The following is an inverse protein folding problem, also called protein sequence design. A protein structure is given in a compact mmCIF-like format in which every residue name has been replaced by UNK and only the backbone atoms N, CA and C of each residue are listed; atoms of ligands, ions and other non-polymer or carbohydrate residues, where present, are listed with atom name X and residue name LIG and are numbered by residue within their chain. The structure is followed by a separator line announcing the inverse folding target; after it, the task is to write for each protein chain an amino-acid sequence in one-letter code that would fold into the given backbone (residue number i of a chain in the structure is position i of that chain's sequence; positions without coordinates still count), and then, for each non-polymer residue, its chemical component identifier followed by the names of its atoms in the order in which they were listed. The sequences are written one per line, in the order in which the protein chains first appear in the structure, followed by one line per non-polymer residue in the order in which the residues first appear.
data_IF_751220785862
#
_entry.id   IF_751220785862
#
_cell.length_a   1.000
_cell.length_b   1.000
_cell.length_c   1.000
_cell.angle_alpha   90.00
_cell.angle_beta   90.00
_cell.angle_gamma   90.00
#
_symmetry.space_group_name_H-M   'P 1'
#
loop_
_entity.id
_entity.type
_entity.pdbx_description
1 polymer ?
#
# COMPACT_ATOMS: atom_id res chain seq x y z
N UNK A 1 30.65 -1.55 -51.63
CA UNK A 1 29.21 -0.58 -51.12
C UNK A 1 28.97 -1.02 -49.70
N UNK A 2 29.30 0.58 -48.96
CA UNK A 2 29.01 0.35 -47.49
C UNK A 2 30.05 -0.05 -46.64
N UNK A 3 31.22 1.04 -46.61
CA UNK A 3 32.22 0.39 -45.20
C UNK A 3 32.22 1.14 -43.95
N UNK A 4 31.93 0.83 -43.19
CA UNK A 4 31.91 2.04 -42.16
C UNK A 4 33.24 3.09 -41.65
N UNK A 5 32.97 3.81 -40.88
CA UNK A 5 34.44 4.48 -40.53
C UNK A 5 33.78 5.35 -39.52
N UNK A 6 34.26 5.06 -38.58
CA UNK A 6 34.27 5.70 -37.17
C UNK A 6 34.63 7.22 -37.10
N UNK A 7 34.19 8.22 -36.53
CA UNK A 7 34.23 9.49 -36.17
C UNK A 7 33.70 9.80 -34.77
N UNK A 8 34.94 10.29 -33.80
CA UNK A 8 35.41 10.64 -32.42
C UNK A 8 34.51 11.87 -32.33
N UNK A 9 33.64 12.23 -31.40
CA UNK A 9 32.84 13.31 -30.84
C UNK A 9 33.55 13.60 -29.50
N UNK A 10 34.41 15.10 -30.17
CA UNK A 10 35.04 16.12 -28.75
C UNK A 10 34.03 16.48 -27.58
N UNK A 11 34.11 16.36 -26.48
CA UNK A 11 33.84 16.98 -25.65
C UNK A 11 33.90 18.83 -25.77
N UNK A 12 33.16 19.22 -25.61
CA UNK A 12 33.22 21.07 -25.62
C UNK A 12 32.66 21.53 -24.15
N UNK A 13 33.59 22.11 -23.41
CA UNK A 13 33.28 22.47 -21.85
C UNK A 13 32.60 24.17 -22.36
N UNK A 14 31.85 24.39 -22.15
CA UNK A 14 30.76 25.51 -22.34
C UNK A 14 30.67 26.46 -21.11
N UNK A 15 31.72 27.78 -20.41
CA UNK A 15 31.44 28.12 -19.18
C UNK A 15 30.80 29.80 -19.62
N UNK A 16 30.12 29.72 -18.71
CA UNK A 16 29.24 31.31 -19.54
C UNK A 16 29.29 32.29 -17.86
N UNK A 17 30.11 33.19 -17.56
CA UNK A 17 30.07 33.94 -16.85
C UNK A 17 28.99 35.82 -16.87
N UNK A 18 28.20 35.88 -15.76
CA UNK A 18 27.65 37.25 -15.62
C UNK A 18 27.41 38.17 -16.60
N UNK A 19 26.26 38.41 -16.49
CA UNK A 19 25.37 40.17 -16.73
C UNK A 19 24.40 40.39 -16.18
N UNK A 20 24.45 41.47 -15.78
CA UNK A 20 23.80 42.45 -14.75
C UNK A 20 22.27 42.89 -15.33
N UNK A 21 21.53 43.43 -14.42
CA UNK A 21 20.57 44.64 -14.27
C UNK A 21 19.75 44.48 -15.14
N UNK A 22 18.22 44.13 -14.56
CA UNK A 22 16.93 44.63 -14.86
C UNK A 22 16.15 45.28 -14.03
N UNK A 23 16.28 46.36 -13.92
CA UNK A 23 15.19 47.27 -13.16
C UNK A 23 14.01 46.90 -13.66
N UNK A 24 13.08 46.61 -12.59
CA UNK A 24 12.00 46.22 -12.13
C UNK A 24 11.02 47.84 -12.04
N UNK A 25 9.74 48.13 -12.91
CA UNK A 25 9.19 48.89 -12.10
C UNK A 25 8.55 49.73 -11.01
N UNK A 26 8.23 50.79 -10.46
CA UNK A 26 7.96 51.21 -8.98
C UNK A 26 6.09 50.84 -9.18
N UNK A 27 5.72 50.05 -7.96
CA UNK A 27 4.38 49.73 -7.76
C UNK A 27 3.67 51.36 -6.66
N UNK A 28 2.61 51.47 -6.74
CA UNK A 28 1.83 52.74 -6.53
C UNK A 28 1.89 52.35 -4.69
N UNK A 29 2.40 53.13 -3.92
CA UNK A 29 2.08 53.47 -2.26
C UNK A 29 0.59 53.10 -2.10
N UNK A 30 0.61 52.02 -1.45
CA UNK A 30 -0.95 51.21 -0.57
C UNK A 30 -0.76 52.36 0.51
N UNK A 31 -1.90 53.53 0.38
CA UNK A 31 -2.44 53.59 1.79
C UNK A 31 -2.85 53.04 3.20
N UNK A 32 -2.55 53.37 3.82
CA UNK A 32 -2.84 52.83 5.21
C UNK A 32 -4.53 51.66 5.53
N UNK A 33 -4.22 50.65 4.91
CA UNK A 33 -5.21 49.22 6.23
C UNK A 33 -5.34 49.20 7.18
N UNK A 34 -6.03 49.71 7.88
CA UNK A 34 -6.03 49.40 9.27
C UNK A 34 -5.77 47.63 9.59
N UNK A 35 -5.11 47.86 10.63
CA UNK A 35 -4.82 46.41 11.15
C UNK A 35 -6.29 45.63 11.26
N UNK A 36 -6.59 44.78 10.41
CA UNK A 36 -7.64 43.72 11.07
C UNK A 36 -6.82 42.70 11.51
N UNK A 37 -6.67 42.46 12.94
CA UNK A 37 -6.59 41.74 13.73
C UNK A 37 -6.61 40.42 13.31
N UNK A 38 -5.95 38.98 12.92
CA UNK A 38 -5.92 38.03 12.56
C UNK A 38 -6.19 37.02 14.06
N UNK A 39 -7.46 36.53 13.99
CA UNK A 39 -8.00 35.84 14.86
C UNK A 39 -6.80 34.50 15.47
N UNK A 40 -6.77 34.16 16.48
CA UNK A 40 -6.22 33.24 16.84
C UNK A 40 -7.01 32.09 16.76
N UNK A 41 -6.14 30.52 16.12
CA UNK A 41 -6.84 29.83 15.79
C UNK A 41 -7.77 28.74 16.88
N UNK A 42 -7.60 29.25 17.91
CA UNK A 42 -8.96 28.84 18.87
C UNK A 42 -10.13 29.90 19.23
N UNK A 43 -10.43 30.90 18.52
CA UNK A 43 -11.74 31.84 18.00
C UNK A 43 -12.23 31.34 16.99
N UNK A 44 -12.15 29.79 16.47
CA UNK A 44 -13.09 29.54 15.36
C UNK A 44 -14.00 28.72 15.57
N UNK A 45 -15.50 28.96 16.30
CA UNK A 45 -16.76 28.41 16.79
C UNK A 45 -16.77 26.80 16.08
N UNK A 46 -17.08 25.84 17.02
CA UNK A 46 -16.92 24.54 16.61
C UNK A 46 -18.60 24.36 16.79
N UNK A 47 -18.94 24.96 15.74
CA UNK A 47 -20.67 24.52 15.47
C UNK A 47 -20.41 23.04 14.87
N UNK A 48 -20.79 22.07 15.92
CA UNK A 48 -21.73 21.12 15.61
C UNK A 48 -22.17 21.25 14.54
N UNK A 49 -22.50 19.91 13.23
CA UNK A 49 -23.05 20.03 12.13
C UNK A 49 -24.35 20.11 13.00
N UNK A 50 -25.87 20.16 12.57
CA UNK A 50 -26.68 20.62 12.94
C UNK A 50 -27.61 19.49 12.63
N UNK A 51 -26.98 18.46 13.40
CA UNK A 51 -28.52 17.81 13.24
C UNK A 51 -29.96 18.10 13.58
N UNK A 52 -30.61 17.36 13.39
CA UNK A 52 -32.15 18.05 14.17
C UNK A 52 -33.59 17.54 13.02
N UNK A 53 -34.51 17.90 13.13
CA UNK A 53 -35.55 18.19 12.67
C UNK A 53 -35.73 19.08 11.35
N UNK A 54 -36.07 18.52 10.21
CA UNK A 54 -36.26 19.22 8.97
C UNK A 54 -38.05 19.67 9.06
N UNK A 55 -38.67 20.75 8.17
CA UNK A 55 -39.77 21.26 8.20
C UNK A 55 -40.80 19.99 8.03
N UNK A 56 -40.45 18.97 7.53
CA UNK A 56 -41.33 18.45 7.00
C UNK A 56 -41.45 17.16 8.22
N UNK A 57 -40.61 16.99 9.48
CA UNK A 57 -40.71 16.68 10.71
C UNK A 57 -39.47 15.56 11.23
N UNK A 58 -38.84 15.57 9.82
CA UNK A 58 -38.00 14.23 9.75
C UNK A 58 -36.88 14.39 10.38
N UNK A 59 -36.40 13.63 11.14
CA UNK A 59 -34.96 13.55 11.61
C UNK A 59 -33.65 13.48 11.37
N UNK A 60 -32.69 14.02 11.19
CA UNK A 60 -31.38 13.71 11.05
C UNK A 60 -30.16 13.55 12.09
N UNK A 61 -29.30 12.94 11.12
CA UNK A 61 -28.17 12.62 12.30
C UNK A 61 -27.36 13.82 12.31
N UNK A 62 -26.85 14.29 13.37
CA UNK A 62 -25.75 15.18 14.06
C UNK A 62 -24.36 14.60 13.40
N UNK A 63 -23.63 15.18 12.84
CA UNK A 63 -21.96 14.67 12.91
C UNK A 63 -21.73 15.19 12.85
N UNK A 64 -20.84 14.93 14.06
CA UNK A 64 -19.54 15.80 14.58
C UNK A 64 -18.22 15.68 13.68
N UNK A 65 -17.74 16.41 12.59
CA UNK A 65 -17.03 16.31 11.96
C UNK A 65 -15.49 16.09 13.07
N UNK A 66 -14.71 15.10 13.14
CA UNK A 66 -13.68 15.06 13.55
C UNK A 66 -12.56 16.15 13.22
N UNK A 67 -12.53 16.83 12.14
CA UNK A 67 -11.70 17.73 11.79
C UNK A 67 -12.42 19.34 11.14
N UNK A 68 -12.33 20.42 11.70
CA UNK A 68 -12.25 21.36 11.01
C UNK A 68 -11.24 21.90 10.28
N UNK A 69 -11.48 22.51 8.87
CA UNK A 69 -10.64 23.24 8.46
C UNK A 69 -10.86 24.64 8.60
N UNK A 70 -9.74 25.47 8.66
CA UNK A 70 -9.75 27.05 8.12
C UNK A 70 -9.59 27.51 6.95
N UNK A 71 -10.68 28.31 6.16
CA UNK A 71 -11.03 28.59 5.19
C UNK A 71 -9.97 29.44 4.54
N UNK A 72 -9.00 29.68 5.24
CA UNK A 72 -8.72 31.29 4.68
C UNK A 72 -7.16 30.55 3.71
N UNK A 73 -6.87 29.76 2.78
CA UNK A 73 -5.73 29.48 1.92
C UNK A 73 -5.33 27.62 2.14
N UNK A 74 -5.24 26.91 1.51
CA UNK A 74 -4.25 25.89 1.34
C UNK A 74 -4.96 24.59 0.28
N UNK A 75 -3.90 23.55 0.22
CA UNK A 75 -3.85 22.49 0.00
C UNK A 75 -4.18 21.30 0.75
N UNK A 76 -5.37 20.88 0.91
CA UNK A 76 -5.42 20.15 2.00
C UNK A 76 -6.08 18.30 1.77
N UNK A 77 -5.46 16.84 2.03
CA UNK A 77 -5.25 16.01 1.69
C UNK A 77 -6.49 15.06 2.52
N UNK A 78 -7.63 14.94 2.24
CA UNK A 78 -8.44 13.84 2.79
C UNK A 78 -9.01 12.78 2.14
N UNK A 79 -9.12 11.97 3.69
CA UNK A 79 -9.08 10.50 2.79
C UNK A 79 -7.97 9.70 2.05
N UNK A 80 -6.92 10.06 3.08
CA UNK A 80 -5.33 9.48 1.96
C UNK A 80 -5.81 7.64 2.03
N UNK A 81 -5.11 7.07 0.86
CA UNK A 81 -5.10 5.32 0.87
C UNK A 81 -3.91 5.29 1.53
N UNK A 82 -3.83 4.97 2.83
CA UNK A 82 -1.89 4.81 3.36
C UNK A 82 -1.93 3.23 3.03
N UNK A 83 -0.33 3.10 2.12
CA UNK A 83 0.15 1.99 2.17
C UNK A 83 1.56 2.24 3.31
N UNK A 84 1.39 0.77 3.58
CA UNK A 84 2.86 0.42 4.60
C UNK A 84 3.84 0.07 3.60
N UNK A 85 5.05 0.37 4.67
CA UNK A 85 6.16 -0.44 3.60
C UNK A 85 6.86 -0.54 4.70
N UNK A 86 7.77 -1.74 5.34
CA UNK A 86 8.89 -1.20 6.46
C UNK A 86 9.73 -2.87 6.21
N UNK A 87 10.89 -2.56 6.73
CA UNK A 87 11.74 -3.44 7.12
C UNK A 87 11.57 -4.52 8.14
N UNK A 88 11.34 -5.96 7.89
CA UNK A 88 11.04 -6.46 9.42
C UNK A 88 12.12 -6.38 10.30
N UNK A 89 11.47 -6.51 11.55
CA UNK A 89 12.35 -5.54 12.79
C UNK A 89 13.75 -6.64 13.44
N UNK A 90 13.54 -8.09 13.09
CA UNK A 90 14.80 -8.56 13.33
C UNK A 90 15.91 -8.51 12.92
N UNK A 91 17.42 -9.04 13.39
CA UNK A 91 18.74 -8.71 12.27
C UNK A 91 18.45 -9.26 11.06
N UNK A 92 19.71 -8.76 10.21
CA UNK A 92 19.68 -9.14 8.41
C UNK A 92 20.19 -10.74 8.31
N UNK A 93 20.75 -11.20 9.43
CA UNK A 93 20.77 -12.67 9.26
C UNK A 93 19.71 -13.53 9.55
N UNK A 94 18.68 -13.26 11.03
CA UNK A 94 17.50 -13.73 11.11
C UNK A 94 16.91 -13.49 10.43
N UNK A 95 16.44 -12.55 9.54
CA UNK A 95 15.87 -12.60 8.23
C UNK A 95 16.27 -13.32 7.11
N UNK A 96 17.39 -13.51 7.00
CA UNK A 96 17.97 -14.46 5.43
C UNK A 96 17.55 -15.94 6.16
N UNK A 97 17.71 -16.10 6.97
CA UNK A 97 17.83 -17.73 8.16
C UNK A 97 16.37 -18.21 7.91
N UNK A 98 15.47 -17.10 8.20
CA UNK A 98 14.11 -17.22 7.76
C UNK A 98 13.78 -17.39 6.58
N UNK A 99 14.13 -16.69 5.69
CA UNK A 99 14.00 -17.02 4.15
C UNK A 99 14.43 -17.73 3.49
N UNK A 100 15.59 -18.48 4.17
CA UNK A 100 15.84 -19.81 3.55
C UNK A 100 15.01 -21.15 3.67
N UNK A 101 14.40 -20.76 4.91
CA UNK A 101 13.23 -22.11 5.45
C UNK A 101 12.28 -21.65 4.79
N UNK A 102 11.47 -20.95 4.52
CA UNK A 102 10.83 -20.23 3.76
C UNK A 102 10.85 -21.22 2.14
N UNK A 103 11.89 -20.80 1.97
CA UNK A 103 12.07 -21.43 0.51
C UNK A 103 12.19 -22.40 0.52
N UNK A 104 12.77 -22.88 1.69
CA UNK A 104 12.59 -24.57 1.03
C UNK A 104 11.21 -25.10 2.05
N UNK A 105 10.53 -24.96 2.18
CA UNK A 105 9.33 -24.93 2.85
C UNK A 105 8.40 -25.27 1.70
N UNK A 106 8.48 -24.08 0.92
CA UNK A 106 8.14 -23.89 -0.72
C UNK A 106 8.09 -24.07 -1.60
N UNK A 107 8.98 -24.91 -1.43
CA UNK A 107 9.74 -25.90 -2.86
C UNK A 107 9.35 -27.26 -2.17
N UNK A 108 9.12 -27.55 -0.84
CA UNK A 108 8.88 -29.27 -0.67
C UNK A 108 6.92 -28.71 -0.98
N UNK A 109 6.53 -27.83 -0.63
CA UNK A 109 5.00 -27.71 -0.87
C UNK A 109 4.68 -27.90 -2.12
N UNK A 110 5.35 -26.79 -3.13
CA UNK A 110 5.52 -26.88 -4.45
C UNK A 110 5.42 -28.62 -5.32
N UNK A 111 6.52 -29.52 -4.73
CA UNK A 111 6.77 -30.16 -5.33
C UNK A 111 5.20 -31.53 -4.63
N UNK A 112 4.52 -31.29 -4.02
CA UNK A 112 3.54 -32.37 -3.55
C UNK A 112 2.24 -31.87 -3.76
N UNK A 113 2.02 -30.45 -3.86
CA UNK A 113 0.61 -29.67 -4.13
C UNK A 113 -0.21 -30.06 -5.45
N UNK A 114 -0.35 -31.35 -5.55
CA UNK A 114 -1.36 -31.18 -6.85
C UNK A 114 -2.43 -30.35 -7.54
N UNK A 115 -2.87 -30.24 -6.19
CA UNK A 115 -4.19 -29.41 -6.60
C UNK A 115 -3.83 -27.90 -6.86
N UNK A 116 -2.83 -27.06 -5.95
CA UNK A 116 -1.83 -25.54 -6.43
C UNK A 116 -1.50 -25.91 -7.84
N UNK A 117 -0.49 -26.78 -7.86
CA UNK A 117 0.02 -27.26 -9.80
C UNK A 117 -1.36 -27.25 -10.40
N UNK A 118 -1.46 -27.54 -10.58
CA UNK A 118 -2.91 -27.61 -11.56
C UNK A 118 -3.47 -26.35 -11.58
N UNK A 119 -3.88 -25.89 -10.66
CA UNK A 119 -4.45 -24.45 -10.66
C UNK A 119 -4.07 -23.66 -11.21
N UNK A 120 -2.35 -23.13 -10.44
CA UNK A 120 -1.46 -22.51 -11.52
C UNK A 120 -1.39 -22.63 -12.88
N UNK A 121 -1.34 -23.39 -14.03
CA UNK A 121 -1.26 -24.07 -14.97
C UNK A 121 -1.68 -22.63 -15.57
N UNK A 122 -2.78 -22.03 -15.04
CA UNK A 122 -4.27 -21.40 -15.62
C UNK A 122 -4.28 -20.32 -15.20
N UNK A 123 -3.69 -19.69 -13.97
CA UNK A 123 -4.32 -19.14 -13.00
C UNK A 123 -2.50 -18.32 -12.29
N UNK A 124 -1.74 -18.83 -12.70
CA UNK A 124 -0.89 -18.32 -12.03
C UNK A 124 0.51 -19.03 -13.19
N UNK A 125 0.49 -18.76 -14.35
CA UNK A 125 1.62 -19.04 -15.56
C UNK A 125 2.64 -19.04 -15.42
N UNK A 126 3.96 -20.08 -15.50
CA UNK A 126 4.94 -19.75 -15.40
C UNK A 126 5.31 -20.35 -13.67
N UNK A 127 4.22 -19.84 -12.82
CA UNK A 127 5.01 -19.82 -11.80
C UNK A 127 3.93 -20.96 -10.84
N UNK A 128 4.11 -20.87 -9.30
CA UNK A 128 3.20 -21.81 -8.45
C UNK A 128 2.38 -20.42 -6.92
N UNK A 129 1.20 -20.94 -6.74
CA UNK A 129 0.32 -20.14 -5.64
C UNK A 129 -0.15 -20.90 -4.87
N UNK A 130 0.06 -21.67 -3.72
CA UNK A 130 -0.80 -22.15 -2.83
C UNK A 130 -2.30 -21.85 -2.37
N UNK A 131 -2.74 -20.06 -3.19
CA UNK A 131 -4.12 -19.63 -2.74
C UNK A 131 -5.10 -20.47 -2.61
N UNK A 132 -5.27 -21.28 -3.86
CA UNK A 132 -6.70 -22.53 -3.79
C UNK A 132 -6.85 -23.47 -2.61
N UNK A 133 -5.38 -23.86 -2.69
CA UNK A 133 -4.75 -25.09 -2.24
C UNK A 133 -5.12 -25.48 -0.69
N UNK A 134 -3.94 -24.13 -0.64
CA UNK A 134 -3.24 -24.28 1.01
C UNK A 134 -3.76 -22.74 1.52
N UNK A 135 -4.45 -22.29 1.81
CA UNK A 135 -4.61 -20.75 2.08
C UNK A 135 -4.26 -20.76 3.67
N UNK A 136 -3.69 -21.62 4.45
CA UNK A 136 -3.69 -21.46 6.08
C UNK A 136 -2.52 -21.86 6.57
N UNK A 137 -1.42 -21.36 5.26
CA UNK A 137 0.23 -21.71 5.37
C UNK A 137 0.42 -21.36 7.14
N UNK A 138 0.16 -20.62 7.70
CA UNK A 138 0.43 -19.76 8.74
C UNK A 138 -0.07 -21.02 10.27
N UNK A 139 -1.03 -21.70 9.85
CA UNK A 139 -1.44 -22.63 11.07
C UNK A 139 -0.44 -23.92 10.57
N UNK A 140 0.04 -24.44 10.34
CA UNK A 140 0.87 -25.40 10.30
C UNK A 140 2.50 -25.69 9.47
N UNK A 141 2.72 -24.13 8.44
CA UNK A 141 4.21 -24.10 8.57
C UNK A 141 5.09 -23.49 9.49
N UNK A 142 6.06 -24.37 10.23
CA UNK A 142 6.94 -23.38 11.31
C UNK A 142 7.27 -22.05 10.73
N UNK A 143 8.21 -22.19 9.69
CA UNK A 143 8.76 -20.25 9.77
C UNK A 143 7.82 -19.51 8.75
N UNK A 144 6.59 -19.95 8.80
CA UNK A 144 5.66 -18.44 8.56
C UNK A 144 4.83 -18.41 9.66
N UNK A 145 4.75 -19.35 10.52
CA UNK A 145 4.20 -19.29 12.27
C UNK A 145 5.27 -18.08 12.82
N UNK A 146 6.36 -18.51 12.65
CA UNK A 146 7.35 -17.29 13.13
C UNK A 146 7.47 -16.10 12.33
N UNK A 147 7.22 -15.80 10.80
CA UNK A 147 6.78 -14.54 10.12
C UNK A 147 5.67 -14.00 10.57
N UNK A 148 4.08 -14.80 11.20
CA UNK A 148 3.25 -14.40 11.59
C UNK A 148 3.46 -13.34 13.05
N UNK A 149 4.30 -14.29 13.84
CA UNK A 149 4.62 -13.33 14.87
C UNK A 149 5.54 -11.88 14.78
N UNK A 150 6.45 -12.01 13.92
CA UNK A 150 7.21 -11.15 13.38
C UNK A 150 6.47 -10.19 12.75
N UNK A 151 5.16 -10.38 11.73
CA UNK A 151 4.19 -9.39 11.28
C UNK A 151 3.21 -8.62 12.39
N UNK A 152 3.43 -9.33 13.34
CA UNK A 152 1.90 -8.53 14.51
C UNK A 152 2.65 -6.85 14.83
N UNK A 153 3.41 -6.47 15.08
CA UNK A 153 4.01 -4.92 15.75
C UNK A 153 3.66 -4.60 13.84
N UNK A 154 3.41 -4.87 13.00
CA UNK A 154 3.28 -4.45 11.93
C UNK A 154 2.09 -3.89 11.60
N UNK A 155 1.10 -5.25 11.58
CA UNK A 155 -0.26 -4.75 11.61
C UNK A 155 -0.34 -4.01 12.50
N UNK A 156 -0.36 -4.30 13.77
CA UNK A 156 -0.71 -3.39 14.62
C UNK A 156 -0.19 -1.56 14.24
N UNK A 157 1.02 -1.53 14.15
CA UNK A 157 1.15 -0.06 13.56
C UNK A 157 0.17 0.45 12.48
N UNK A 158 0.11 -0.25 11.19
CA UNK A 158 -0.72 -0.13 10.18
C UNK A 158 -2.35 -0.10 10.58
N UNK A 159 -2.98 -0.83 11.43
CA UNK A 159 -4.25 -0.55 12.19
C UNK A 159 -4.26 1.04 12.64
N UNK A 160 -3.35 1.02 13.64
CA UNK A 160 -3.85 1.95 14.08
C UNK A 160 -3.25 3.87 13.21
N UNK A 161 -2.69 3.74 11.83
CA UNK A 161 -2.23 4.77 10.86
C UNK A 161 -3.94 4.61 9.94
N UNK A 162 -3.83 3.63 9.50
CA UNK A 162 -5.45 3.45 8.47
C UNK A 162 -6.71 3.49 9.40
N UNK A 163 -6.92 4.22 10.17
CA UNK A 163 -8.08 5.03 10.97
C UNK A 163 -8.96 3.07 11.97
N UNK A 164 -8.59 2.03 11.99
CA UNK A 164 -9.03 1.51 12.50
C UNK A 164 -8.54 0.84 13.81
N UNK A 165 -8.47 1.98 14.10
CA UNK A 165 -8.07 2.13 16.00
C UNK A 165 -9.69 1.50 16.95
N UNK A 166 -11.05 1.77 16.24
CA UNK A 166 -11.63 1.37 17.54
C UNK A 166 -12.55 -0.42 16.82
N UNK A 167 -11.86 -0.77 15.76
CA UNK A 167 -11.99 -2.02 15.09
C UNK A 167 -11.99 -3.19 15.95
N UNK A 168 -12.90 -4.16 15.97
CA UNK A 168 -12.23 -5.40 16.57
C UNK A 168 -10.88 -6.29 16.08
N UNK A 169 -10.53 -6.83 17.38
CA UNK A 169 -9.14 -7.45 16.98
C UNK A 169 -9.15 -8.30 15.61
N UNK A 170 -7.92 -7.64 15.16
CA UNK A 170 -7.33 -8.77 14.10
C UNK A 170 -6.67 -9.80 13.79
N UNK A 171 -7.19 -10.77 12.79
CA UNK A 171 -6.75 -12.16 13.13
C UNK A 171 -6.20 -12.57 11.69
N UNK A 172 -5.20 -13.30 11.06
CA UNK A 172 -4.85 -13.72 10.22
C UNK A 172 -5.28 -14.42 9.36
N UNK A 173 -6.30 -14.72 8.43
CA UNK A 173 -7.61 -15.77 8.02
C UNK A 173 -7.04 -16.06 7.10
N UNK A 174 -5.68 -15.81 5.99
CA UNK A 174 -5.54 -16.56 5.01
C UNK A 174 -3.89 -16.07 4.72
N UNK A 175 -2.94 -17.23 4.37
CA UNK A 175 -1.27 -16.94 4.18
C UNK A 175 -0.93 -18.22 3.08
N UNK A 176 -0.31 -17.42 2.31
CA UNK A 176 -0.50 -18.42 1.40
C UNK A 176 0.86 -17.91 0.04
N UNK A 177 1.70 -19.24 0.03
CA UNK A 177 3.15 -18.97 -0.90
C UNK A 177 2.51 -18.60 -2.10
N UNK A 178 3.35 -17.31 -2.81
CA UNK A 178 3.67 -17.10 -4.13
C UNK A 178 5.33 -17.25 -4.63
N UNK A 179 5.53 -18.35 -6.05
CA UNK A 179 6.52 -18.87 -6.45
C UNK A 179 6.55 -17.97 -8.06
N UNK A 180 6.96 -16.92 -8.71
CA UNK A 180 7.24 -16.10 -9.83
C UNK A 180 8.52 -16.85 -10.36
N UNK A 181 7.99 -17.44 -11.55
CA UNK A 181 8.79 -17.92 -12.24
C UNK A 181 9.09 -17.00 -13.32
N UNK A 182 9.43 -16.60 -14.78
CA UNK A 182 9.95 -15.96 -15.84
C UNK A 182 8.59 -15.60 -16.74
N UNK A 183 7.83 -14.18 -16.53
CA UNK A 183 6.85 -14.02 -17.35
C UNK A 183 5.55 -14.21 -16.46
N UNK A 184 5.90 -14.57 -15.26
CA UNK A 184 4.42 -14.99 -14.52
C UNK A 184 3.78 -13.88 -13.90
N UNK A 185 2.83 -13.59 -14.07
CA UNK A 185 2.19 -12.06 -13.62
C UNK A 185 0.66 -12.33 -12.25
N UNK A 186 0.52 -11.77 -11.93
CA UNK A 186 -0.83 -11.27 -11.13
C UNK A 186 -1.75 -9.97 -11.58
N UNK A 187 -2.65 -10.14 -12.16
CA UNK A 187 -3.90 -9.51 -12.99
C UNK A 187 -4.13 -8.83 -11.81
N UNK A 188 -4.76 -7.33 -11.70
CA UNK A 188 -5.22 -6.63 -10.92
C UNK A 188 -6.62 -6.82 -10.23
N UNK A 189 -6.68 -7.44 -8.91
CA UNK A 189 -7.88 -7.54 -8.29
C UNK A 189 -7.79 -7.01 -6.61
N UNK A 190 -8.89 -7.32 -5.97
CA UNK A 190 -8.82 -7.05 -4.54
C UNK A 190 -9.48 -8.07 -3.88
N UNK A 191 -8.91 -8.03 -2.12
CA UNK A 191 -9.11 -9.27 -1.38
C UNK A 191 -10.23 -9.00 -0.77
N UNK A 192 -11.53 -9.33 -1.22
CA UNK A 192 -12.85 -9.26 -0.70
C UNK A 192 -13.09 -9.81 0.27
N UNK A 193 -13.68 -9.38 1.44
CA UNK A 193 -13.70 -9.88 2.82
C UNK A 193 -12.46 -10.10 3.51
N UNK A 194 -11.80 -9.16 3.54
CA UNK A 194 -10.38 -9.20 4.37
C UNK A 194 -10.84 -7.81 4.63
N UNK A 195 -9.68 -7.29 5.93
CA UNK A 195 -9.88 -5.45 6.01
C UNK A 195 -8.28 -4.99 6.16
N UNK A 196 -7.07 -5.87 6.07
CA UNK A 196 -5.66 -5.81 5.65
C UNK A 196 -5.22 -6.86 4.60
N UNK A 197 -4.48 -6.57 3.42
CA UNK A 197 -3.45 -7.57 2.66
C UNK A 197 -2.54 -6.94 2.77
N UNK A 198 -1.36 -7.95 2.71
CA UNK A 198 -0.54 -7.69 2.70
C UNK A 198 0.41 -8.59 1.49
N UNK A 199 1.54 -8.48 1.60
CA UNK A 199 3.17 -9.28 1.31
C UNK A 199 4.10 -8.74 1.69
N UNK A 200 4.91 -9.90 2.23
CA UNK A 200 6.13 -10.21 2.78
C UNK A 200 6.93 -11.02 1.32
N UNK A 201 7.62 -10.27 0.96
CA UNK A 201 9.54 -10.34 0.31
C UNK A 201 10.18 -11.33 0.86
N UNK A 202 10.29 -12.40 0.24
CA UNK A 202 11.43 -13.37 0.74
C UNK A 202 12.52 -13.40 0.15
N UNK A 203 12.39 -13.44 -1.24
CA UNK A 203 13.58 -13.75 -2.10
C UNK A 203 13.12 -12.59 -3.79
N UNK A 204 13.70 -11.29 -4.02
CA UNK A 204 13.75 -10.59 -4.95
C UNK A 204 15.10 -10.67 -5.88
N UNK A 205 14.76 -11.40 -6.80
CA UNK A 205 16.15 -11.54 -8.10
C UNK A 205 16.23 -10.33 -8.30
N UNK A 206 17.29 -9.69 -9.32
CA UNK A 206 17.57 -8.68 -9.47
C UNK A 206 16.26 -8.41 -11.19
N UNK A 207 16.13 -7.37 -10.97
CA UNK A 207 14.87 -6.50 -12.04
C UNK A 207 13.69 -7.27 -11.87
N UNK A 208 13.37 -8.06 -10.57
CA UNK A 208 12.13 -8.57 -10.69
C UNK A 208 11.00 -7.40 -10.43
N UNK A 209 9.48 -7.97 -10.53
CA UNK A 209 8.70 -6.81 -10.66
C UNK A 209 7.90 -6.17 -9.25
N UNK A 210 7.69 -5.53 -9.06
CA UNK A 210 7.06 -4.45 -8.03
C UNK A 210 6.26 -5.10 -7.15
N UNK A 211 5.06 -3.92 -6.57
CA UNK A 211 3.76 -4.54 -6.39
C UNK A 211 2.82 -2.95 -6.77
N UNK A 212 2.15 -3.18 -7.70
CA UNK A 212 1.31 -1.76 -8.86
C UNK A 212 0.03 -1.76 -8.02
N UNK A 213 0.12 -0.17 -7.16
CA UNK A 213 -1.70 0.20 -6.79
C UNK A 213 -1.96 0.95 -7.64
N UNK A 214 -3.14 0.75 -8.45
CA UNK A 214 -4.04 1.31 -8.85
C UNK A 214 -5.20 2.97 -8.13
N UNK A 215 -5.08 3.88 -8.94
CA UNK A 215 -5.63 4.77 -7.99
C UNK A 215 -7.39 4.16 -7.88
N UNK A 216 -8.00 4.44 -6.42
CA UNK A 216 -8.67 4.00 -6.04
C UNK A 216 -9.78 4.56 -6.63
N UNK A 217 -9.90 6.00 -7.06
CA UNK A 217 -10.81 6.49 -8.00
C UNK A 217 -11.16 6.78 -9.18
N UNK A 218 -10.27 5.85 -9.63
CA UNK A 218 -10.72 5.52 -11.25
C UNK A 218 -11.79 4.95 -11.83
N UNK A 219 -12.66 4.28 -11.25
CA UNK A 219 -14.10 3.76 -11.07
C UNK A 219 -15.09 5.15 -10.63
N UNK A 220 -14.71 6.31 -10.26
CA UNK A 220 -15.35 7.26 -9.77
C UNK A 220 -15.30 8.48 -10.84
N UNK A 221 -14.52 8.35 -11.34
CA UNK A 221 -14.25 9.49 -12.64
C UNK A 221 -15.28 9.57 -13.71
N UNK A 222 -15.74 11.04 -14.13
CA UNK A 222 -16.58 11.28 -15.36
C UNK A 222 -15.82 11.16 -16.20
N UNK A 223 -14.67 11.37 -16.57
CA UNK A 223 -13.80 11.64 -17.46
C UNK A 223 -12.90 10.60 -18.24
N UNK A 224 -12.49 10.12 -19.11
CA UNK A 224 -11.92 9.27 -19.60
C UNK A 224 -10.29 10.04 -18.86
N UNK A 225 -10.30 9.24 -17.75
CA UNK A 225 -8.66 9.30 -17.01
C UNK A 225 -7.62 8.20 -17.50
N UNK A 226 -6.68 8.55 -18.08
CA UNK A 226 -5.42 7.62 -18.05
C UNK A 226 -5.43 6.90 -16.51
N UNK A 227 -5.30 5.39 -16.72
CA UNK A 227 -4.83 4.63 -15.18
C UNK A 227 -3.55 5.20 -14.55
N UNK A 228 -3.68 5.31 -13.42
CA UNK A 228 -2.66 5.82 -12.58
C UNK A 228 -2.52 4.78 -11.73
N UNK A 229 -1.03 4.06 -11.50
CA UNK A 229 -0.97 3.17 -10.45
C UNK A 229 0.39 3.79 -10.07
N UNK A 230 0.42 3.43 -8.70
CA UNK A 230 1.79 3.62 -7.95
C UNK A 230 3.05 2.18 -7.98
N UNK A 231 3.99 2.53 -8.40
CA UNK A 231 4.52 1.24 -8.01
C UNK A 231 5.65 1.23 -6.83
N UNK A 232 5.60 -0.26 -6.17
CA UNK A 232 6.30 -0.47 -4.82
C UNK A 232 7.15 -1.52 -5.00
N UNK A 233 8.65 -1.06 -4.96
CA UNK A 233 9.84 -2.34 -5.29
C UNK A 233 9.64 -3.46 -4.36
N UNK A 234 9.91 -4.60 -5.05
CA UNK A 234 10.00 -5.81 -4.02
C UNK A 234 11.42 -5.85 -3.52
N UNK A 235 11.41 -5.97 -2.48
CA UNK A 235 12.56 -6.02 -1.81
C UNK A 235 12.70 -6.93 -0.60
N UNK A 236 13.30 -7.88 -0.85
CA UNK A 236 13.46 -9.49 0.48
C UNK A 236 13.91 -9.03 2.00
N UNK A 237 12.88 -8.71 2.49
CA UNK A 237 12.96 -9.03 4.12
C UNK A 237 11.74 -7.40 4.22
N UNK A 238 11.37 -6.77 3.47
CA UNK A 238 10.59 -6.07 3.67
C UNK A 238 8.70 -6.77 3.44
N UNK A 239 7.99 -6.03 3.95
CA UNK A 239 6.34 -6.37 4.25
C UNK A 239 5.83 -4.68 3.65
N UNK A 240 4.79 -5.10 2.95
CA UNK A 240 3.96 -4.11 2.01
C UNK A 240 2.14 -4.45 3.19
N UNK A 241 1.73 -3.20 3.19
CA UNK A 241 0.59 -3.62 3.94
C UNK A 241 -0.25 -2.63 3.26
N UNK A 242 -1.80 -2.78 3.23
CA UNK A 242 -2.42 -1.77 2.31
C UNK A 242 -3.81 -2.49 3.14
N UNK A 243 -5.23 -1.68 2.83
CA UNK A 243 -6.41 -1.99 3.07
C UNK A 243 -6.55 -2.81 2.10
N UNK A 244 -7.77 -3.96 2.21
CA UNK A 244 -8.23 -4.98 1.32
C UNK A 244 -9.01 -4.69 0.53
N UNK A 245 -9.47 -3.19 -0.06
CA UNK A 245 -10.25 -2.88 -1.06
C UNK A 245 -9.00 -2.56 -2.25
N UNK A 246 -7.80 -1.90 -1.61
CA UNK A 246 -6.90 -1.38 -2.38
C UNK A 246 -6.53 -2.07 -3.48
N UNK A 247 -7.02 -1.84 -4.87
CA UNK A 247 -6.76 -2.32 -5.97
C UNK A 247 -5.18 -2.67 -6.39
N UNK A 248 -5.07 -3.96 -6.83
CA UNK A 248 -3.27 -3.77 -6.99
C UNK A 248 -3.04 -4.89 -8.17
N UNK A 249 -1.72 -5.26 -8.75
CA UNK A 249 -1.07 -6.62 -9.74
C UNK A 249 0.33 -6.36 -9.42
N UNK A 250 0.86 -7.40 -9.37
CA UNK A 250 1.90 -8.07 -9.94
C UNK A 250 2.16 -7.79 -11.57
N UNK A 251 2.97 -7.32 -12.09
CA UNK A 251 3.62 -7.17 -13.52
C UNK A 251 4.66 -8.58 -13.65
N UNK A 252 4.24 -9.26 -14.96
CA UNK A 252 5.11 -10.04 -15.47
C UNK A 252 6.24 -9.83 -14.82
N UNK A 253 7.16 -11.07 -13.54
CA UNK A 253 8.01 -11.14 -13.46
C UNK A 253 8.99 -11.42 -14.61
N UNK A 254 10.35 -10.53 -14.58
CA UNK A 254 11.42 -10.49 -15.82
C UNK A 254 12.82 -10.21 -14.98
N UNK A 255 13.20 -10.78 -13.89
CA UNK A 255 13.97 -10.93 -13.45
C UNK A 255 14.88 -11.78 -13.37
N UNK A 256 15.94 -12.16 -13.06
CA UNK A 256 17.38 -13.14 -13.15
C UNK A 256 17.17 -14.93 -12.75
N UNK A 257 15.81 -14.94 -11.88
CA UNK A 257 15.02 -16.03 -10.82
C UNK A 257 13.75 -15.99 -10.54
N UNK A 258 13.40 -16.55 -9.60
CA UNK A 258 11.95 -16.45 -8.90
C UNK A 258 11.99 -15.67 -7.71
N UNK A 259 11.35 -14.99 -7.95
CA UNK A 259 10.58 -14.30 -7.35
C UNK A 259 9.93 -14.65 -5.77
N UNK A 260 9.74 -14.74 -4.60
CA UNK A 260 9.24 -15.33 -3.91
C UNK A 260 8.86 -14.68 -2.53
N UNK A 261 7.36 -14.55 -2.35
CA UNK A 261 6.92 -14.11 -1.28
C UNK A 261 5.62 -14.42 -0.60
N UNK A 262 5.41 -14.28 0.74
CA UNK A 262 4.09 -14.35 1.28
C UNK A 262 3.07 -13.70 1.52
N UNK A 263 2.01 -13.92 0.61
CA UNK A 263 0.91 -13.17 0.75
C UNK A 263 0.14 -13.59 1.83
N UNK A 264 -0.81 -12.42 2.62
CA UNK A 264 -1.75 -12.39 3.65
C UNK A 264 -2.72 -11.36 3.95
N UNK A 265 -4.17 -12.35 4.52
CA UNK A 265 -5.07 -11.48 4.40
C UNK A 265 -5.29 -11.52 6.27
N UNK A 266 -6.32 -10.16 6.95
CA UNK A 266 -6.53 -9.93 8.15
C UNK A 266 -7.64 -9.70 8.44
N UNK A 267 -8.54 -10.56 8.75
CA UNK A 267 -10.10 -10.01 8.94
C UNK A 267 -10.17 -9.90 10.49
N UNK A 268 -11.65 -9.35 10.69
CA UNK A 268 -11.77 -9.86 12.04
C UNK A 268 -12.37 -11.28 12.59
N UNK A 269 -13.15 -11.63 13.70
CA UNK A 269 -14.19 -12.79 13.48
C UNK A 269 -14.81 -12.34 14.42
N UNK A 270 -15.77 -12.24 14.21
CA UNK A 270 -17.33 -12.56 14.89
C UNK A 270 -16.74 -13.56 15.56
N UNK A 271 -16.60 -12.72 17.14
CA UNK A 271 -17.27 -13.12 18.14
C UNK A 271 -18.39 -12.92 18.81
N UNK A 272 -19.47 -13.82 19.08
CA UNK A 272 -20.60 -13.56 19.74
C UNK A 272 -20.23 -12.92 21.27
N UNK A 273 -20.98 -11.79 21.09
CA UNK A 273 -21.02 -10.58 22.40
C UNK A 273 -20.73 -11.56 23.46
N UNK A 274 -19.84 -11.79 24.30
CA UNK A 274 -19.82 -12.07 26.06
C UNK A 274 -20.94 -11.71 26.67
N UNK A 275 -21.84 -12.31 26.71
CA UNK A 275 -23.20 -11.88 27.90
C UNK A 275 -22.44 -11.30 28.90
N UNK A 276 -22.67 -10.21 29.07
CA UNK A 276 -22.14 -8.94 30.18
C UNK A 276 -23.68 -9.22 31.26
N UNK A 277 -23.14 -10.30 32.24
CA UNK A 277 -24.01 -10.21 33.67
C UNK A 277 -24.54 -8.86 33.54
N UNK A 278 -25.83 -8.59 33.24
CA UNK A 278 -26.74 -7.60 34.06
C UNK A 278 -25.89 -7.36 35.96
N UNK A 279 -25.22 -7.01 36.56
CA UNK A 279 -25.58 -6.31 37.82
C UNK A 279 -26.58 -5.68 38.09
#
# INVERSE_FOLDING_TARGET
MARLVPCIGLLALVSWRSFCDFSLPRTPRRGSLASRRALQPDELPTVAAPGGSLPNGELREAYEPEMHLDAREGRVEIFPSPIYRRKIRPSNEEVRALNDEIVLNFRRIMARDEKGIEYSKTHYAGGYTSYFSLPALQGWVPPIQTLEEWLRPHIQEFTQHALLQDGPELFMTDCWANVMGDGTEHMFHQHKKSTISGTYYVQTPRGCSGLLFEDPRLDRTVAKQSRRVVEFPAIAGFVVLFESWQRHKVPPNCGDGERISVSFNYHWRYEEPTKIPLE
#
